data_IF_279443454322
#
_entry.id   IF_279443454322
#
_cell.length_a   1.000
_cell.length_b   1.000
_cell.length_c   1.000
_cell.angle_alpha   90.00
_cell.angle_beta   90.00
_cell.angle_gamma   90.00
#
_symmetry.space_group_name_H-M   'P 1'
#
loop_
_entity.id
_entity.type
_entity.pdbx_description
1 polymer ?
#
# COMPACT_ATOMS: atom_id res chain seq x y z
N UNK A 1 41.11 -18.35 -19.37
CA UNK A 1 39.69 -18.58 -20.49
C UNK A 1 38.53 -18.78 -19.17
N UNK A 2 36.73 -18.65 -19.73
CA UNK A 2 35.88 -18.51 -18.86
C UNK A 2 35.31 -19.79 -19.30
N UNK A 3 35.25 -20.78 -17.81
CA UNK A 3 34.33 -21.72 -18.44
C UNK A 3 33.29 -22.02 -18.77
N UNK A 4 32.71 -22.65 -19.46
CA UNK A 4 31.30 -22.45 -20.57
C UNK A 4 30.05 -22.64 -19.05
N UNK A 5 28.73 -22.14 -19.49
CA UNK A 5 27.92 -22.02 -18.27
C UNK A 5 27.34 -23.43 -17.90
N UNK A 6 27.50 -24.58 -18.78
CA UNK A 6 27.11 -26.20 -18.45
C UNK A 6 28.34 -26.63 -17.99
N UNK A 7 29.62 -25.88 -17.34
CA UNK A 7 30.43 -26.38 -16.79
C UNK A 7 30.15 -25.54 -15.46
N UNK A 8 29.51 -24.10 -14.96
CA UNK A 8 29.13 -23.69 -13.88
C UNK A 8 27.44 -24.29 -12.87
N UNK A 9 27.18 -25.54 -13.38
CA UNK A 9 26.02 -25.86 -12.85
C UNK A 9 25.95 -26.51 -11.56
N UNK A 10 27.44 -26.78 -11.13
CA UNK A 10 27.37 -26.89 -9.38
C UNK A 10 27.17 -25.44 -8.60
N UNK A 11 27.24 -24.41 -9.41
CA UNK A 11 26.71 -22.88 -8.35
C UNK A 11 25.35 -22.67 -8.54
N UNK A 12 24.42 -22.93 -9.53
CA UNK A 12 23.65 -23.03 -9.41
C UNK A 12 22.46 -23.95 -8.38
N UNK A 13 22.91 -24.93 -8.12
CA UNK A 13 22.29 -25.92 -7.50
C UNK A 13 21.86 -25.57 -5.99
N UNK A 14 22.62 -24.29 -5.45
CA UNK A 14 22.52 -23.89 -4.51
C UNK A 14 21.54 -22.22 -4.34
N UNK A 15 21.05 -21.74 -5.40
CA UNK A 15 20.25 -20.72 -5.61
C UNK A 15 19.22 -21.50 -5.14
N UNK A 16 18.18 -20.54 -4.54
CA UNK A 16 16.83 -20.59 -4.20
C UNK A 16 16.07 -21.07 -4.90
N UNK A 17 15.40 -22.21 -5.20
CA UNK A 17 14.07 -22.62 -6.34
C UNK A 17 13.15 -21.20 -6.61
N UNK A 18 13.00 -21.26 -7.97
CA UNK A 18 11.80 -20.51 -8.36
C UNK A 18 10.98 -21.21 -8.77
N UNK A 19 9.41 -20.92 -9.54
CA UNK A 19 8.51 -21.01 -9.83
C UNK A 19 8.58 -22.14 -11.48
N UNK A 20 10.05 -21.44 -12.11
CA UNK A 20 10.40 -21.63 -13.58
C UNK A 20 11.67 -22.64 -13.04
N UNK A 21 11.96 -23.19 -12.46
CA UNK A 21 13.58 -23.87 -12.11
C UNK A 21 12.74 -25.57 -12.07
N UNK A 22 11.91 -25.50 -11.93
CA UNK A 22 10.88 -27.11 -11.84
C UNK A 22 9.57 -27.49 -12.12
N UNK A 23 9.36 -28.04 -12.40
CA UNK A 23 7.62 -28.53 -13.22
C UNK A 23 6.71 -29.46 -12.00
N UNK A 24 5.86 -29.47 -12.27
CA UNK A 24 4.55 -30.38 -11.50
C UNK A 24 4.95 -30.67 -10.01
N UNK A 25 4.13 -29.82 -8.95
CA UNK A 25 3.70 -30.21 -7.94
C UNK A 25 4.94 -29.04 -6.66
N UNK A 26 5.65 -28.35 -7.85
CA UNK A 26 6.64 -27.37 -6.75
C UNK A 26 5.24 -26.10 -7.34
N UNK A 27 4.55 -25.39 -6.51
CA UNK A 27 3.96 -24.40 -6.51
C UNK A 27 4.15 -23.38 -5.50
N UNK A 28 4.63 -22.13 -5.82
CA UNK A 28 4.87 -20.79 -4.73
C UNK A 28 4.19 -19.76 -5.30
N UNK A 29 3.38 -19.05 -4.51
CA UNK A 29 2.66 -18.14 -4.72
C UNK A 29 3.57 -16.89 -4.62
N UNK A 30 2.40 -15.30 -4.87
CA UNK A 30 3.12 -14.17 -5.72
C UNK A 30 2.87 -13.04 -4.49
N UNK A 31 2.10 -13.55 -3.43
CA UNK A 31 1.72 -12.85 -2.48
C UNK A 31 0.20 -12.15 -2.87
N UNK A 32 -0.34 -12.54 -4.21
CA UNK A 32 -1.61 -12.06 -4.45
C UNK A 32 -2.89 -12.36 -3.36
N UNK A 33 -2.55 -13.05 -2.33
CA UNK A 33 -3.23 -12.69 -0.71
C UNK A 33 -4.73 -14.24 -1.53
N UNK A 34 -5.52 -14.59 -0.43
CA UNK A 34 -6.42 -15.86 -0.23
C UNK A 34 -8.04 -14.91 -0.73
N UNK A 35 -8.11 -15.04 -1.64
CA UNK A 35 -9.45 -14.21 -2.36
C UNK A 35 -10.63 -15.16 -1.98
N UNK A 36 -10.37 -16.73 -1.07
CA UNK A 36 -11.70 -17.60 -1.33
C UNK A 36 -10.56 -18.59 -0.59
N UNK A 37 -11.41 -20.34 -1.34
CA UNK A 37 -11.37 -21.31 -0.56
C UNK A 37 -10.99 -22.22 -1.63
N UNK A 38 -10.06 -23.06 -1.41
CA UNK A 38 -10.24 -24.46 -2.37
C UNK A 38 -11.06 -25.66 -2.13
N UNK A 39 -11.95 -25.90 -3.19
CA UNK A 39 -12.74 -26.89 -2.92
C UNK A 39 -12.15 -28.46 -2.88
N UNK A 40 -13.11 -29.41 -2.62
CA UNK A 40 -12.83 -30.61 -2.16
C UNK A 40 -12.51 -31.11 -2.91
N UNK A 41 -13.02 -31.22 -4.91
CA UNK A 41 -12.44 -31.40 -6.02
C UNK A 41 -11.62 -30.36 -6.83
N UNK A 42 -10.61 -29.53 -6.03
CA UNK A 42 -9.81 -29.18 -6.75
C UNK A 42 -10.17 -27.57 -7.37
N UNK A 43 -11.23 -27.11 -7.65
CA UNK A 43 -11.76 -26.10 -7.73
C UNK A 43 -11.45 -24.96 -6.77
N UNK A 44 -12.22 -23.85 -7.16
CA UNK A 44 -11.80 -22.72 -6.09
C UNK A 44 -12.50 -21.58 -5.77
N UNK A 45 -13.22 -21.50 -4.81
CA UNK A 45 -14.60 -20.60 -4.42
C UNK A 45 -14.34 -19.01 -3.84
N UNK A 46 -15.05 -18.54 -4.64
CA UNK A 46 -14.50 -16.72 -4.24
C UNK A 46 -15.20 -16.51 -3.10
N UNK A 47 -14.91 -15.92 -2.17
CA UNK A 47 -15.48 -15.11 -0.57
C UNK A 47 -15.13 -13.51 -0.87
N UNK A 48 -16.57 -12.84 -1.97
CA UNK A 48 -16.24 -11.44 -2.21
C UNK A 48 -15.81 -10.13 -1.25
N UNK A 49 -16.38 -10.94 0.00
CA UNK A 49 -15.81 -10.38 1.16
C UNK A 49 -14.31 -10.00 1.30
N UNK A 50 -13.55 -10.73 0.87
CA UNK A 50 -11.45 -10.84 1.16
C UNK A 50 -11.47 -10.03 -0.48
N UNK A 51 -12.13 -9.88 -0.95
CA UNK A 51 -11.86 -9.23 -2.51
C UNK A 51 -11.72 -7.94 -2.31
N UNK A 52 -10.68 -7.33 -2.68
CA UNK A 52 -10.18 -6.04 -2.77
C UNK A 52 -10.84 -5.06 -3.49
N UNK A 53 -11.02 -3.94 -2.95
CA UNK A 53 -11.79 -3.16 -3.60
C UNK A 53 -10.88 -1.96 -3.69
N UNK A 54 -10.89 -0.74 -5.21
CA UNK A 54 -10.30 0.16 -4.62
C UNK A 54 -11.63 2.10 -5.01
N UNK A 55 -11.66 2.03 -3.72
CA UNK A 55 -12.93 3.17 -3.95
C UNK A 55 -12.34 4.60 -3.97
N UNK A 56 -13.10 5.08 -5.26
CA UNK A 56 -13.01 6.20 -6.20
C UNK A 56 -13.99 6.97 -5.60
N UNK A 57 -13.49 8.02 -5.32
CA UNK A 57 -14.41 9.32 -5.26
C UNK A 57 -15.07 10.07 -5.62
N UNK A 58 -16.50 10.13 -5.68
CA UNK A 58 -17.01 10.90 -6.90
C UNK A 58 -16.71 12.37 -7.24
N UNK A 59 -17.40 12.68 -8.38
CA UNK A 59 -17.11 13.98 -8.67
C UNK A 59 -15.21 14.56 -9.14
N UNK A 60 -14.73 13.78 -9.19
CA UNK A 60 -13.22 13.98 -9.54
C UNK A 60 -13.40 14.84 -10.94
N UNK A 61 -13.90 14.55 -11.63
CA UNK A 61 -13.97 15.50 -13.08
C UNK A 61 -14.19 17.38 -12.53
N UNK A 62 -15.04 17.24 -11.82
CA UNK A 62 -14.79 18.81 -11.45
C UNK A 62 -13.75 19.51 -10.19
N UNK A 63 -13.15 18.57 -9.47
CA UNK A 63 -12.46 18.56 -8.37
C UNK A 63 -10.94 19.70 -8.84
N UNK A 64 -11.23 20.30 -8.05
CA UNK A 64 -9.62 21.61 -8.91
C UNK A 64 -8.42 21.12 -8.23
N UNK A 65 -7.96 20.66 -6.99
CA UNK A 65 -7.04 20.30 -6.94
C UNK A 65 -6.08 19.32 -7.77
N UNK A 66 -4.98 19.79 -8.21
CA UNK A 66 -3.65 19.02 -8.94
C UNK A 66 -3.21 18.39 -8.02
N UNK A 67 -2.24 17.40 -8.37
CA UNK A 67 -1.10 17.46 -7.59
C UNK A 67 0.16 17.98 -7.51
N UNK A 68 0.27 19.20 -8.06
CA UNK A 68 1.14 20.08 -8.27
C UNK A 68 0.78 21.80 -7.67
N UNK A 69 1.86 22.15 -7.42
CA UNK A 69 1.34 23.52 -6.49
C UNK A 69 2.06 24.27 -7.42
N UNK A 70 1.85 25.81 -7.50
CA UNK A 70 2.38 26.88 -8.45
C UNK A 70 3.82 27.23 -7.53
N UNK A 71 4.73 27.03 -8.04
CA UNK A 71 6.43 27.65 -7.31
C UNK A 71 6.07 29.21 -6.62
N UNK A 72 4.87 29.81 -7.04
CA UNK A 72 4.95 31.22 -6.67
C UNK A 72 4.45 30.90 -5.17
N UNK A 73 4.15 29.79 -4.56
CA UNK A 73 3.38 29.64 -3.73
C UNK A 73 4.57 28.85 -2.26
N UNK A 74 5.35 29.72 -1.40
CA UNK A 74 6.10 29.18 -1.24
C UNK A 74 5.50 28.62 0.28
N UNK A 75 6.31 27.28 0.53
CA UNK A 75 5.87 26.52 1.77
C UNK A 75 5.87 27.08 2.51
N UNK A 76 4.55 27.08 3.08
CA UNK A 76 4.69 27.32 4.90
C UNK A 76 4.81 26.34 5.78
N UNK A 77 5.98 27.02 6.77
CA UNK A 77 6.37 26.09 7.68
C UNK A 77 5.26 26.10 8.63
N UNK A 78 5.54 24.90 9.69
CA UNK A 78 4.50 24.15 10.47
C UNK A 78 4.77 25.25 11.84
N UNK A 79 3.69 26.24 11.83
CA UNK A 79 3.66 26.62 13.29
C UNK A 79 2.33 26.46 14.53
N UNK A 80 3.09 25.62 15.48
CA UNK A 80 2.59 24.81 15.96
C UNK A 80 3.55 25.23 17.64
N UNK A 81 4.46 25.79 17.28
CA UNK A 81 5.33 26.37 18.10
C UNK A 81 4.84 27.74 19.28
N UNK A 82 3.32 28.07 18.96
CA UNK A 82 2.88 28.98 19.83
C UNK A 82 2.48 28.84 20.85
N UNK A 83 2.44 27.43 21.06
CA UNK A 83 1.36 27.11 22.62
C UNK A 83 2.38 26.46 23.30
N UNK A 84 3.63 26.07 22.77
CA UNK A 84 4.81 25.24 23.80
C UNK A 84 4.16 23.86 23.82
N UNK A 85 3.02 23.34 23.30
CA UNK A 85 2.55 21.96 23.11
C UNK A 85 3.66 20.97 22.68
N UNK A 86 3.78 20.06 23.16
CA UNK A 86 4.92 18.51 23.49
C UNK A 86 3.61 17.81 22.03
N UNK A 87 2.51 17.81 22.64
CA UNK A 87 1.39 17.13 21.28
C UNK A 87 1.38 18.32 19.90
N UNK A 88 1.69 19.27 19.97
CA UNK A 88 1.38 19.91 19.00
C UNK A 88 0.58 19.71 17.99
N UNK A 89 0.27 19.17 16.28
CA UNK A 89 -0.90 18.95 15.74
C UNK A 89 -1.99 17.81 16.34
N UNK A 90 -1.27 16.71 17.11
CA UNK A 90 -1.95 15.52 18.10
C UNK A 90 -2.78 16.22 19.28
N UNK A 91 -3.16 17.67 19.38
CA UNK A 91 -3.55 17.62 20.65
C UNK A 91 -4.82 17.93 20.60
N UNK A 92 -4.76 16.98 21.36
CA UNK A 92 -7.22 16.87 21.45
C UNK A 92 -7.48 17.46 22.24
N UNK A 93 -6.89 18.91 23.02
CA UNK A 93 -7.32 19.99 23.19
C UNK A 93 -8.16 21.40 22.05
N UNK A 94 -6.80 21.10 21.61
CA UNK A 94 -6.68 22.33 19.82
C UNK A 94 -7.75 21.97 19.19
N UNK A 95 -8.36 19.99 18.98
CA UNK A 95 -8.81 20.30 18.47
C UNK A 95 -10.49 19.96 18.61
N UNK A 96 -11.00 20.20 19.60
CA UNK A 96 -12.13 20.27 20.41
C UNK A 96 -12.15 21.66 20.09
N UNK A 97 -11.34 22.43 20.47
CA UNK A 97 -11.57 24.23 20.38
C UNK A 97 -11.92 24.51 19.26
N UNK A 98 -11.17 23.47 18.35
CA UNK A 98 -11.38 24.17 16.35
C UNK A 98 -12.74 23.62 16.14
N UNK A 99 -13.20 22.27 16.97
CA UNK A 99 -14.32 21.57 16.15
C UNK A 99 -15.31 22.63 16.46
N UNK A 100 -15.86 23.28 18.13
CA UNK A 100 -16.26 24.22 18.37
C UNK A 100 -16.51 25.57 18.25
N UNK A 101 -15.41 25.67 17.39
CA UNK A 101 -15.36 26.76 16.44
C UNK A 101 -15.78 27.15 15.29
N UNK A 102 -15.80 25.80 14.54
CA UNK A 102 -16.24 25.73 13.19
C UNK A 102 -17.39 25.01 13.03
N UNK A 103 -17.89 24.18 13.82
CA UNK A 103 -18.78 23.21 13.89
C UNK A 103 -19.03 22.58 15.25
N UNK A 104 -19.41 23.67 16.01
CA UNK A 104 -20.48 23.07 17.06
C UNK A 104 -21.89 22.21 16.98
N UNK A 105 -22.50 22.03 15.99
CA UNK A 105 -23.51 21.11 15.81
C UNK A 105 -23.90 20.18 15.83
N UNK A 106 -22.27 19.87 14.50
CA UNK A 106 -22.39 17.81 14.39
C UNK A 106 -22.20 17.09 15.25
#
# INVERSE_FOLDING_TARGET
MRPSPILQVLKFRHLRLTTKDVNKGFYKGNRTGAMGEHTKYGGYKIDYKKVRTYVVPEGLKKFKLTPFVSELVKPAGRTYKKTNNPAGPRDPALFLSTWKEKNGFD
#
